data_IF_008633888655
#
_entry.id   IF_008633888655
#
_cell.length_a   1.000
_cell.length_b   1.000
_cell.length_c   1.000
_cell.angle_alpha   90.00
_cell.angle_beta   90.00
_cell.angle_gamma   90.00
#
_symmetry.space_group_name_H-M   'P 1'
#
loop_
_entity.id
_entity.type
_entity.pdbx_description
1 polymer ?
#
# COMPACT_ATOMS: atom_id res chain seq x y z
N UNK A 1 10.72 -14.64 26.41
CA UNK A 1 9.76 -14.63 25.24
C UNK A 1 9.61 -13.83 24.15
N UNK A 2 9.89 -12.33 24.33
CA UNK A 2 9.85 -11.54 23.70
C UNK A 2 10.41 -11.42 22.42
N UNK A 3 11.84 -12.21 22.20
CA UNK A 3 12.71 -11.86 21.08
C UNK A 3 12.30 -12.75 19.95
N UNK A 4 11.75 -14.04 20.14
CA UNK A 4 11.14 -14.73 19.27
C UNK A 4 9.89 -14.44 18.46
N UNK A 5 9.34 -13.67 19.27
CA UNK A 5 7.90 -13.03 18.68
C UNK A 5 8.41 -11.80 17.46
N UNK A 6 9.12 -11.43 17.44
CA UNK A 6 9.33 -10.12 16.19
C UNK A 6 9.62 -10.93 15.18
N UNK A 7 10.64 -12.00 15.05
CA UNK A 7 10.80 -12.23 13.68
C UNK A 7 9.35 -12.98 13.10
N UNK A 8 8.40 -13.56 14.14
CA UNK A 8 7.55 -14.25 13.79
C UNK A 8 6.12 -12.81 13.45
N UNK A 9 6.30 -11.55 13.98
CA UNK A 9 5.47 -10.70 13.11
C UNK A 9 6.02 -9.84 12.29
N UNK A 10 7.40 -9.53 12.03
CA UNK A 10 7.96 -9.45 11.11
C UNK A 10 7.43 -10.33 9.67
N UNK A 11 7.80 -11.61 9.80
CA UNK A 11 7.05 -12.61 8.46
C UNK A 11 6.04 -12.04 8.27
N UNK A 12 4.89 -12.19 9.24
CA UNK A 12 3.41 -11.76 8.79
C UNK A 12 3.09 -10.79 8.53
N UNK A 13 4.01 -9.53 8.39
CA UNK A 13 3.80 -8.57 8.20
C UNK A 13 4.21 -8.27 6.61
N UNK A 14 5.32 -8.69 6.07
CA UNK A 14 5.97 -9.27 4.93
C UNK A 14 4.88 -9.89 4.07
N UNK A 15 4.17 -11.00 4.53
CA UNK A 15 3.25 -11.93 3.70
C UNK A 15 1.87 -10.79 3.83
N UNK A 16 1.64 -10.12 4.98
CA UNK A 16 0.22 -9.47 4.62
C UNK A 16 0.77 -8.07 3.68
N UNK A 17 1.77 -7.66 3.99
CA UNK A 17 2.36 -6.29 2.46
C UNK A 17 2.43 -7.19 1.60
N UNK A 18 2.80 -7.99 1.27
CA UNK A 18 3.05 -8.97 -0.39
C UNK A 18 1.31 -9.66 -0.37
N UNK A 19 0.43 -10.00 0.47
CA UNK A 19 -0.52 -9.75 -0.17
C UNK A 19 -1.92 -8.95 -0.61
N UNK A 20 -1.50 -7.89 0.17
CA UNK A 20 -2.18 -6.25 -0.17
C UNK A 20 -1.87 -5.95 -1.25
N UNK A 21 -0.44 -6.02 -1.92
CA UNK A 21 0.40 -6.06 -3.59
C UNK A 21 -0.34 -6.26 -4.14
N UNK A 22 -0.75 -7.64 -4.18
CA UNK A 22 -1.03 -8.83 -4.91
C UNK A 22 -2.48 -8.37 -5.29
N UNK A 23 -3.46 -8.27 -4.24
CA UNK A 23 -4.98 -7.68 -4.32
C UNK A 23 -5.01 -6.28 -5.18
N UNK A 24 -4.46 -5.12 -4.89
CA UNK A 24 -4.32 -4.02 -5.19
C UNK A 24 -3.49 -4.09 -6.51
N UNK A 25 -2.93 -4.42 -6.49
CA UNK A 25 -1.81 -4.33 -8.31
C UNK A 25 -1.85 -5.66 -9.00
N UNK A 26 -1.78 -6.46 -8.16
CA UNK A 26 -1.78 -8.10 -9.10
C UNK A 26 -0.42 -8.16 -9.51
N UNK A 27 0.20 -7.53 -10.52
CA UNK A 27 1.64 -7.34 -10.92
C UNK A 27 2.15 -6.08 -10.56
N UNK A 28 3.49 -5.93 -11.17
CA UNK A 28 4.44 -4.92 -10.96
C UNK A 28 4.40 -3.66 -11.96
N UNK A 29 3.53 -4.19 -13.23
CA UNK A 29 3.46 -3.20 -14.19
C UNK A 29 2.44 -2.15 -13.97
N UNK A 30 1.11 -2.56 -13.02
CA UNK A 30 0.00 -1.92 -12.34
C UNK A 30 0.57 -1.50 -11.34
N UNK A 31 1.51 -1.54 -10.88
CA UNK A 31 1.86 -0.63 -9.53
C UNK A 31 2.37 -0.06 -10.13
N UNK A 32 3.05 0.53 -10.91
CA UNK A 32 4.02 1.82 -11.98
C UNK A 32 3.39 2.36 -12.43
N UNK A 33 1.96 1.68 -12.77
CA UNK A 33 1.06 2.92 -13.71
C UNK A 33 0.22 3.72 -12.29
N UNK A 34 -0.39 3.25 -11.57
CA UNK A 34 -0.52 3.91 -10.24
C UNK A 34 0.14 4.88 -9.88
N UNK A 35 1.54 4.47 -9.94
CA UNK A 35 2.16 5.60 -9.20
C UNK A 35 2.56 6.50 -10.68
N UNK A 36 2.62 6.08 -11.69
CA UNK A 36 3.08 7.34 -12.91
C UNK A 36 1.39 7.96 -12.84
N UNK A 37 0.16 7.69 -12.61
CA UNK A 37 -1.21 8.81 -12.42
C UNK A 37 -1.36 9.57 -11.44
N UNK A 38 -0.61 9.12 -10.07
CA UNK A 38 -0.20 9.43 -8.86
C UNK A 38 0.90 10.86 -8.89
N UNK A 39 1.50 11.09 -9.72
CA UNK A 39 2.50 12.04 -10.34
C UNK A 39 2.09 13.03 -11.09
N UNK A 40 1.24 11.86 -11.95
CA UNK A 40 0.72 12.87 -13.55
C UNK A 40 0.03 14.25 -13.40
N UNK A 41 -0.03 14.79 -13.54
CA UNK A 41 -1.17 16.40 -13.30
C UNK A 41 -2.31 16.35 -13.69
N UNK A 42 -2.96 16.76 -12.94
CA UNK A 42 -4.62 16.36 -13.38
C UNK A 42 -4.99 17.17 -14.39
N UNK A 43 -4.35 18.37 -14.98
CA UNK A 43 -4.95 19.12 -16.51
C UNK A 43 -4.61 18.22 -17.19
N UNK A 44 -3.51 17.29 -17.36
CA UNK A 44 -3.09 16.80 -18.52
C UNK A 44 -3.79 15.73 -18.58
N UNK A 45 -4.69 14.94 -17.57
CA UNK A 45 -5.27 13.80 -17.56
C UNK A 45 -6.95 14.41 -17.68
N UNK A 46 -7.15 15.51 -17.49
CA UNK A 46 -8.41 15.70 -17.95
C UNK A 46 -8.39 16.30 -19.34
N UNK A 47 -7.47 16.83 -19.80
CA UNK A 47 -7.38 16.78 -21.53
C UNK A 47 -7.40 15.41 -22.22
N UNK A 48 -6.88 14.28 -21.72
CA UNK A 48 -6.87 13.17 -22.13
C UNK A 48 -7.67 12.20 -21.82
N UNK A 49 -8.86 12.52 -21.26
CA UNK A 49 -9.96 11.70 -20.38
C UNK A 49 -9.45 10.59 -19.56
N UNK A 50 -9.03 10.54 -18.86
CA UNK A 50 -7.65 9.52 -17.87
C UNK A 50 -8.66 9.92 -16.56
N UNK A 51 -9.27 10.77 -16.45
CA UNK A 51 -9.47 11.36 -14.96
C UNK A 51 -9.53 10.14 -13.91
N UNK A 52 -10.39 9.18 -14.90
CA UNK A 52 -11.15 7.80 -13.92
C UNK A 52 -9.92 6.84 -13.27
N UNK A 53 -8.58 7.15 -14.16
CA UNK A 53 -7.53 5.87 -13.96
C UNK A 53 -6.66 6.81 -13.00
N UNK A 54 -6.49 7.95 -12.75
CA UNK A 54 -5.99 9.28 -11.38
C UNK A 54 -6.66 8.58 -10.39
N UNK A 55 -8.59 8.43 -10.18
CA UNK A 55 -8.80 8.33 -9.36
C UNK A 55 -8.36 7.11 -8.68
N UNK A 56 -8.51 5.98 -9.27
CA UNK A 56 -8.57 4.75 -9.33
C UNK A 56 -6.65 4.10 -8.81
N UNK A 57 -6.08 4.90 -9.05
CA UNK A 57 -4.62 4.56 -8.89
C UNK A 57 -4.35 5.30 -7.64
N UNK A 58 -4.75 6.90 -7.28
CA UNK A 58 -4.46 7.57 -5.88
C UNK A 58 -5.64 6.37 -4.86
N UNK A 59 -6.86 6.20 -5.14
CA UNK A 59 -7.30 4.79 -4.12
C UNK A 59 -6.35 3.93 -3.96
N UNK A 60 -5.79 3.12 -4.91
CA UNK A 60 -5.13 1.94 -4.77
C UNK A 60 -4.01 2.48 -4.14
N UNK A 61 -3.19 3.32 -4.28
CA UNK A 61 -1.84 3.94 -3.49
C UNK A 61 -2.68 4.26 -2.06
N UNK A 62 -3.38 4.65 -1.51
CA UNK A 62 -4.20 4.97 -0.53
C UNK A 62 -4.44 4.03 0.36
N UNK A 63 -4.83 2.78 0.07
CA UNK A 63 -5.52 1.51 0.25
C UNK A 63 -4.00 0.38 0.58
N UNK A 64 -3.02 0.77 -0.23
CA UNK A 64 -1.91 0.26 0.47
C UNK A 64 -1.05 0.97 1.39
N UNK A 65 -0.66 1.92 1.33
CA UNK A 65 0.16 2.75 2.11
C UNK A 65 -0.62 2.87 3.27
N UNK A 66 -1.80 3.69 3.16
CA UNK A 66 -2.50 3.44 4.17
C UNK A 66 -2.63 2.00 4.98
N UNK A 67 -2.89 0.94 4.73
CA UNK A 67 -2.82 -0.34 5.42
C UNK A 67 -1.65 -0.77 5.76
N UNK A 68 -0.48 -0.75 5.11
CA UNK A 68 1.10 -0.30 5.23
C UNK A 68 1.28 -0.03 6.59
N UNK A 69 0.95 1.51 7.12
CA UNK A 69 0.89 2.50 7.94
C UNK A 69 -0.04 2.13 8.96
N UNK A 70 -1.22 1.08 8.94
CA UNK A 70 -2.31 0.88 9.94
C UNK A 70 -2.16 -0.40 10.40
N UNK A 71 -0.89 -1.62 9.58
CA UNK A 71 -0.17 -2.62 10.25
C UNK A 71 1.21 -2.25 11.45
N UNK A 72 1.80 -1.67 10.57
CA UNK A 72 3.32 -0.72 11.59
C UNK A 72 2.04 -0.21 12.92
N UNK A 73 1.54 0.86 13.24
CA UNK A 73 0.83 1.04 14.34
C UNK A 73 0.62 0.24 15.15
N UNK A 74 -0.43 -0.99 14.55
CA UNK A 74 -0.90 -1.83 15.24
C UNK A 74 0.40 -2.59 15.93
N UNK A 75 1.43 -3.14 15.37
CA UNK A 75 2.30 -3.57 16.09
C UNK A 75 3.27 -2.92 17.08
N UNK A 76 3.22 -1.40 16.50
CA UNK A 76 4.14 -0.52 17.97
C UNK A 76 2.93 -0.38 18.67
N UNK A 77 1.62 -0.43 18.58
CA UNK A 77 0.68 -0.19 20.27
C UNK A 77 0.60 -1.49 20.61
N UNK A 78 0.85 -2.81 19.92
CA UNK A 78 0.77 -4.00 21.12
C UNK A 78 2.26 -4.40 21.72
N UNK A 79 3.44 -3.96 21.08
CA UNK A 79 4.33 -4.12 21.70
C UNK A 79 5.00 -2.77 22.78
N UNK A 80 3.76 -1.65 22.34
CA UNK A 80 3.92 -0.57 23.98
C UNK A 80 2.88 -0.99 24.61
N UNK A 81 1.85 -1.93 25.07
CA UNK A 81 1.10 -2.27 26.10
C UNK A 81 1.47 -3.98 26.08
N UNK A 82 2.56 -4.33 25.96
CA UNK A 82 2.88 -5.68 26.83
C UNK A 82 4.78 -6.11 26.59
#
# INVERSE_FOLDING_TARGET
MKPLLIPFVMAFNVFAIWGLFKVLFGNWKMFQRCVYYYFKPDWLSHLQGECYEDSVAEFCLFLYFGGIGLLFFGEYAFFLQH
#
